data_IF_151562226769
#
_entry.id   IF_151562226769
#
_cell.length_a   1.000
_cell.length_b   1.000
_cell.length_c   1.000
_cell.angle_alpha   90.00
_cell.angle_beta   90.00
_cell.angle_gamma   90.00
#
_symmetry.space_group_name_H-M   'P 1'
#
loop_
_entity.id
_entity.type
_entity.pdbx_description
1 polymer ?
#
# COMPACT_ATOMS: atom_id res chain seq x y z
N UNK A 1 9.39 8.21 13.25
CA UNK A 1 9.88 7.01 12.83
C UNK A 1 11.27 6.82 12.25
N UNK A 2 11.50 8.10 11.15
CA UNK A 2 13.17 7.83 10.81
C UNK A 2 14.08 7.50 12.02
N UNK A 3 14.36 8.35 12.67
CA UNK A 3 15.21 8.45 14.09
C UNK A 3 15.01 6.60 14.83
N UNK A 4 13.95 6.29 14.52
CA UNK A 4 13.50 4.57 15.25
C UNK A 4 13.89 3.86 14.63
N UNK A 5 14.24 3.75 13.26
CA UNK A 5 14.40 2.93 12.02
C UNK A 5 16.21 3.18 12.25
N UNK A 6 16.72 4.29 12.50
CA UNK A 6 18.16 4.62 12.52
C UNK A 6 18.75 3.67 13.95
N UNK A 7 18.03 3.46 14.86
CA UNK A 7 18.21 2.54 16.14
C UNK A 7 18.32 1.34 15.39
N UNK A 8 17.36 1.02 14.81
CA UNK A 8 16.89 -0.29 14.45
C UNK A 8 18.16 -0.82 13.84
N UNK A 9 18.53 -0.13 12.72
CA UNK A 9 19.31 -0.54 11.81
C UNK A 9 20.54 -0.86 12.18
N UNK A 10 20.96 -0.37 13.54
CA UNK A 10 22.81 -0.64 14.30
C UNK A 10 22.92 -1.57 14.36
N UNK A 11 21.75 -2.73 14.92
CA UNK A 11 21.91 -3.87 15.57
C UNK A 11 22.48 -5.32 14.56
N UNK A 12 23.75 -5.70 15.33
CA UNK A 12 24.45 -6.80 14.71
C UNK A 12 24.31 -7.91 14.89
N UNK A 13 24.09 -9.23 14.57
CA UNK A 13 24.02 -10.43 15.66
C UNK A 13 22.71 -10.62 16.87
N UNK A 14 21.82 -10.15 16.73
CA UNK A 14 19.94 -10.72 17.18
C UNK A 14 20.16 -12.08 17.20
N UNK A 15 19.73 -12.42 18.43
CA UNK A 15 18.99 -13.33 18.70
C UNK A 15 18.05 -13.66 18.09
N UNK A 16 17.13 -14.82 17.42
CA UNK A 16 15.67 -14.94 16.93
C UNK A 16 14.71 -14.18 17.51
N UNK A 17 14.60 -13.95 19.02
CA UNK A 17 13.80 -13.16 20.10
C UNK A 17 14.04 -11.97 19.77
N UNK A 18 15.02 -11.40 20.03
CA UNK A 18 15.57 -9.70 19.79
C UNK A 18 15.48 -9.43 17.85
N UNK A 19 15.36 -10.47 17.34
CA UNK A 19 14.60 -10.42 15.63
C UNK A 19 13.70 -10.15 15.49
N UNK A 20 12.79 -10.89 16.45
CA UNK A 20 11.10 -10.62 16.22
C UNK A 20 11.03 -9.89 16.78
N UNK A 21 11.45 -9.25 18.05
CA UNK A 21 10.85 -7.76 18.60
C UNK A 21 11.37 -6.72 17.59
N UNK A 22 12.71 -6.52 16.95
CA UNK A 22 12.72 -5.98 16.03
C UNK A 22 11.76 -5.75 14.75
N UNK A 23 11.78 -6.60 14.14
CA UNK A 23 10.78 -6.90 12.63
C UNK A 23 9.64 -6.26 13.77
N UNK A 24 8.76 -6.76 14.63
CA UNK A 24 7.49 -6.24 15.45
C UNK A 24 7.64 -4.43 15.40
N UNK A 25 9.07 -3.97 16.12
CA UNK A 25 8.55 -2.35 15.88
C UNK A 25 8.97 -1.89 14.89
N UNK A 26 9.31 -2.79 14.01
CA UNK A 26 10.42 -2.01 12.20
C UNK A 26 8.31 -2.35 11.78
N UNK A 27 7.76 -3.02 11.67
CA UNK A 27 6.17 -3.45 11.00
C UNK A 27 5.89 -2.26 11.56
N UNK A 28 5.29 -1.93 12.81
CA UNK A 28 4.40 -0.59 13.57
C UNK A 28 5.21 0.83 12.66
N UNK A 29 6.61 0.56 12.85
CA UNK A 29 6.75 2.02 12.07
C UNK A 29 6.45 2.26 10.75
N UNK A 30 6.88 1.57 9.84
CA UNK A 30 6.61 1.46 8.60
C UNK A 30 5.16 1.47 8.06
N UNK A 31 4.57 0.66 8.65
CA UNK A 31 2.96 0.66 8.81
C UNK A 31 2.12 2.49 9.33
N UNK A 32 2.97 2.68 10.57
CA UNK A 32 2.36 4.06 10.99
C UNK A 32 3.07 5.32 10.09
N UNK A 33 4.30 5.30 9.34
CA UNK A 33 4.48 5.89 8.63
C UNK A 33 4.06 5.87 7.26
N UNK A 34 3.34 4.94 6.75
CA UNK A 34 2.25 5.17 5.30
C UNK A 34 0.78 5.31 5.86
N UNK A 35 0.45 5.47 7.14
CA UNK A 35 -0.64 6.28 7.56
C UNK A 35 -0.60 7.65 7.64
N UNK A 36 0.56 7.93 7.91
CA UNK A 36 1.27 9.31 8.17
C UNK A 36 1.19 9.94 6.18
N UNK A 37 1.35 9.13 5.68
CA UNK A 37 1.90 9.92 4.11
C UNK A 37 0.39 9.71 3.32
N UNK A 38 -0.46 8.76 3.63
CA UNK A 38 -1.75 8.40 3.30
C UNK A 38 -2.80 10.16 3.82
N UNK A 39 -2.51 9.94 5.13
CA UNK A 39 -3.27 11.45 5.82
C UNK A 39 -2.56 12.67 5.10
N UNK A 40 -1.05 12.75 4.89
CA UNK A 40 -0.92 14.01 4.23
C UNK A 40 -1.00 14.20 2.91
N UNK A 41 -1.14 12.82 1.71
CA UNK A 41 -1.92 13.14 0.68
C UNK A 41 -3.06 13.10 0.23
N UNK A 42 -4.10 12.96 1.55
CA UNK A 42 -5.24 13.09 1.19
C UNK A 42 -6.01 14.26 1.83
N UNK A 43 -5.12 15.56 2.15
CA UNK A 43 -5.68 17.03 2.93
C UNK A 43 -4.67 17.74 1.71
N UNK A 44 -3.26 17.49 0.76
CA UNK A 44 -2.87 17.87 0.30
C UNK A 44 -3.71 18.40 -1.06
N UNK A 45 -3.40 20.33 -1.09
CA UNK A 45 -4.59 20.45 -2.10
C UNK A 45 -3.41 20.39 -3.70
N UNK A 46 -2.03 20.68 -3.50
CA UNK A 46 -1.28 20.55 -4.16
C UNK A 46 -0.93 19.22 -5.18
N UNK A 47 -1.75 19.11 -6.20
CA UNK A 47 -1.42 17.88 -7.29
C UNK A 47 0.04 16.58 -7.04
N UNK A 48 1.32 17.30 -7.17
CA UNK A 48 2.56 17.04 -6.98
C UNK A 48 2.60 16.59 -5.80
N UNK A 49 2.96 17.29 -4.62
CA UNK A 49 3.15 16.80 -3.14
C UNK A 49 1.71 15.91 -3.03
N UNK A 50 1.06 15.76 -3.25
CA UNK A 50 0.75 14.67 -2.93
C UNK A 50 0.53 12.98 -3.39
N UNK A 51 0.71 13.29 -4.71
CA UNK A 51 1.46 12.63 -5.62
C UNK A 51 2.72 11.71 -4.81
N UNK A 52 3.51 12.74 -4.25
CA UNK A 52 5.00 12.36 -3.60
C UNK A 52 4.59 11.84 -2.27
N UNK A 53 3.35 12.06 -2.06
CA UNK A 53 2.87 11.23 -0.40
C UNK A 53 2.37 10.04 -1.01
N UNK A 54 1.83 10.02 -1.77
CA UNK A 54 0.88 8.38 -2.16
C UNK A 54 2.42 7.96 -2.19
N UNK A 55 3.69 8.17 -3.05
CA UNK A 55 4.33 7.27 -3.63
C UNK A 55 5.24 6.64 -2.25
N UNK A 56 5.23 7.49 -1.56
CA UNK A 56 5.79 7.55 -0.49
C UNK A 56 5.08 6.55 0.88
N UNK A 57 3.84 6.05 0.88
CA UNK A 57 2.49 5.87 1.21
C UNK A 57 3.19 4.15 0.63
N UNK A 58 3.32 4.15 -0.33
CA UNK A 58 3.42 3.15 -1.09
C UNK A 58 4.67 2.36 -0.71
N UNK A 59 5.63 2.97 -0.63
CA UNK A 59 7.48 2.62 -0.07
C UNK A 59 7.29 1.65 0.82
N UNK A 60 6.84 2.88 2.26
CA UNK A 60 6.34 1.94 3.17
C UNK A 60 5.56 1.32 3.46
N UNK A 61 4.48 1.23 2.85
CA UNK A 61 4.02 -0.04 3.23
C UNK A 61 3.93 -1.16 2.61
N UNK A 62 5.08 -0.94 1.45
CA UNK A 62 5.78 -2.18 0.90
C UNK A 62 6.92 -2.78 1.82
N UNK A 63 7.66 -1.83 2.63
CA UNK A 63 8.27 -2.66 3.83
C UNK A 63 7.71 -2.90 4.78
N UNK A 64 6.35 -2.68 5.17
CA UNK A 64 6.11 -3.56 5.83
C UNK A 64 5.49 -4.50 5.63
N UNK A 65 5.26 -5.31 4.20
CA UNK A 65 4.91 -6.18 3.53
C UNK A 65 5.73 -7.34 3.44
N UNK A 66 6.90 -6.53 3.30
CA UNK A 66 8.40 -7.34 3.00
C UNK A 66 8.78 -8.23 4.60
N UNK A 67 8.28 -7.51 6.07
CA UNK A 67 8.85 -7.91 7.39
C UNK A 67 7.85 -8.42 7.57
N UNK A 68 6.27 -8.68 7.15
CA UNK A 68 5.37 -9.24 7.78
C UNK A 68 4.48 -9.42 6.76
N UNK A 69 4.28 -10.60 5.29
CA UNK A 69 3.26 -10.80 4.15
C UNK A 69 1.86 -11.09 4.91
N UNK A 70 2.05 -11.52 6.13
CA UNK A 70 0.42 -11.92 7.02
C UNK A 70 0.14 -10.61 7.21
N UNK A 71 0.36 -9.80 6.74
CA UNK A 71 -0.35 -8.08 7.57
C UNK A 71 -1.22 -7.41 6.74
N UNK A 72 -2.67 -7.60 7.08
CA UNK A 72 -3.65 -7.40 6.74
C UNK A 72 -3.80 -6.05 6.06
N UNK A 73 -3.15 -5.65 7.09
CA UNK A 73 -2.88 -3.99 7.20
C UNK A 73 -2.39 -3.13 6.30
N UNK A 74 -0.84 -3.81 5.87
CA UNK A 74 0.14 -4.02 4.97
C UNK A 74 -0.42 -3.96 3.85
N UNK A 75 -0.70 -4.72 3.26
CA UNK A 75 -1.61 -5.08 2.14
C UNK A 75 -3.03 -3.72 1.80
N UNK A 76 -3.63 -3.59 3.04
CA UNK A 76 -4.41 -2.51 2.78
C UNK A 76 -4.10 -1.46 2.32
N UNK A 77 -3.13 -0.73 3.16
CA UNK A 77 -2.51 0.45 3.00
C UNK A 77 -2.00 0.87 1.67
N UNK A 78 -1.03 -0.08 1.32
CA UNK A 78 -0.79 -0.58 -0.11
C UNK A 78 -1.69 -0.37 -1.11
N UNK A 79 -2.60 -1.32 -0.95
CA UNK A 79 -3.37 -1.21 -1.96
C UNK A 79 -4.81 -0.09 -2.16
N UNK A 80 -4.38 0.91 -1.22
CA UNK A 80 -4.86 2.13 -0.49
C UNK A 80 -4.71 3.26 -1.66
N UNK A 81 -3.13 3.38 -1.72
CA UNK A 81 -2.37 4.09 -2.19
C UNK A 81 -1.70 3.99 -3.59
N UNK A 82 -1.81 2.40 -3.56
CA UNK A 82 -1.79 2.36 -5.31
C UNK A 82 -2.84 3.25 -6.27
N UNK A 83 -4.04 2.65 -5.38
CA UNK A 83 -5.66 3.07 -6.01
C UNK A 83 -5.25 4.27 -6.50
N UNK A 84 -4.60 5.50 -5.30
CA UNK A 84 -4.93 7.03 -5.83
C UNK A 84 -3.66 7.01 -6.68
N UNK A 85 -2.29 6.42 -6.97
CA UNK A 85 -1.49 6.17 -7.98
C UNK A 85 -2.11 5.81 -9.17
N UNK A 86 -3.31 4.98 -9.46
CA UNK A 86 -3.76 5.32 -10.51
C UNK A 86 -3.77 3.60 -10.93
N UNK A 87 -2.47 2.95 -10.11
CA UNK A 87 -1.59 1.30 -10.59
C UNK A 87 -2.70 0.28 -9.79
N UNK A 88 -3.93 0.05 -10.72
CA UNK A 88 -4.83 -0.57 -10.05
C UNK A 88 -4.42 -1.95 -10.41
N UNK A 89 -4.10 -2.72 -11.30
CA UNK A 89 -3.55 -3.97 -10.85
C UNK A 89 -2.84 -4.29 -9.79
N UNK A 90 -1.63 -3.57 -9.45
CA UNK A 90 -0.97 -3.88 -8.42
C UNK A 90 -1.80 -3.76 -7.11
N UNK A 91 -2.87 -2.42 -7.12
CA UNK A 91 -3.43 -2.45 -6.05
C UNK A 91 -4.75 -3.52 -6.04
N UNK A 92 -4.84 -4.29 -6.72
CA UNK A 92 -6.07 -5.28 -6.45
C UNK A 92 -5.34 -6.33 -6.20
N UNK A 93 -4.10 -6.61 -6.58
CA UNK A 93 -3.48 -7.57 -6.01
C UNK A 93 -3.21 -7.43 -4.43
N UNK A 94 -2.87 -6.69 -4.45
CA UNK A 94 -2.50 -6.30 -2.24
C UNK A 94 -3.54 -6.36 -1.75
N UNK A 95 -4.97 -5.84 -2.45
CA UNK A 95 -6.27 -5.74 -1.88
C UNK A 95 -6.95 -7.35 -1.82
N UNK A 96 -7.01 -7.97 -2.44
CA UNK A 96 -6.99 -8.82 -2.78
C UNK A 96 -6.12 -10.24 -1.46
N UNK A 97 -5.17 -9.89 -1.48
CA UNK A 97 -3.87 -10.37 -0.09
C UNK A 97 -4.93 -9.84 1.43
N UNK A 98 -4.29 -8.84 1.61
CA UNK A 98 -5.80 -8.15 2.81
C UNK A 98 -7.06 -8.72 2.81
N UNK A 99 -7.27 -9.01 1.84
CA UNK A 99 -9.02 -9.72 1.88
C UNK A 99 -9.06 -10.98 2.34
N UNK A 100 -7.54 -12.22 1.88
CA UNK A 100 -7.91 -13.49 2.25
C UNK A 100 -7.22 -13.42 3.35
N UNK A 101 -6.68 -12.58 4.24
CA UNK A 101 -6.25 -12.15 5.78
C UNK A 101 -7.30 -11.74 6.34
N UNK A 102 -8.11 -10.82 5.81
CA UNK A 102 -9.09 -10.07 6.99
C UNK A 102 -9.89 -10.16 6.28
N UNK A 103 -11.03 -11.16 5.94
CA UNK A 103 -12.59 -11.33 4.93
C UNK A 103 -13.81 -10.44 5.43
N UNK A 104 -13.62 -10.27 6.56
CA UNK A 104 -14.78 -9.43 7.02
C UNK A 104 -14.62 -8.10 7.20
N UNK A 105 -13.37 -7.65 6.93
CA UNK A 105 -13.26 -6.36 6.81
C UNK A 105 -13.81 -5.31 5.35
N UNK A 106 -14.36 -4.88 5.70
CA UNK A 106 -15.74 -4.18 5.05
C UNK A 106 -14.85 -2.91 4.22
N UNK A 107 -14.02 -2.71 4.74
CA UNK A 107 -13.06 -1.33 4.03
C UNK A 107 -12.36 -2.17 3.01
N UNK A 108 -11.34 -3.22 3.36
CA UNK A 108 -10.85 -4.21 3.10
C UNK A 108 -11.63 -4.47 1.17
N UNK A 109 -13.44 -4.93 1.55
CA UNK A 109 -14.49 -5.56 0.73
C UNK A 109 -14.62 -4.12 -0.10
N UNK A 110 -14.71 -3.03 0.35
CA UNK A 110 -15.25 -2.18 -0.66
C UNK A 110 -14.04 -1.12 -1.49
N UNK A 111 -12.71 -1.55 -0.98
CA UNK A 111 -11.48 -1.19 -1.78
C UNK A 111 -11.42 -1.60 -3.14
N UNK A 112 -11.59 -3.45 -2.70
CA UNK A 112 -11.49 -4.72 -3.95
C UNK A 112 -12.33 -4.19 -4.95
N UNK A 113 -13.40 -4.00 -4.20
CA UNK A 113 -14.10 -3.83 -5.64
C UNK A 113 -14.23 -2.26 -6.20
N UNK A 114 -13.92 -1.65 -5.64
CA UNK A 114 -13.28 -0.16 -6.58
C UNK A 114 -12.51 -0.66 -7.39
N UNK A 115 -11.48 -1.44 -6.84
CA UNK A 115 -10.38 -1.13 -8.02
C UNK A 115 -10.15 -2.18 -9.33
N UNK A 116 -11.32 -3.35 -8.51
CA UNK A 116 -12.13 -4.35 -10.02
C UNK A 116 -12.95 -3.25 -11.09
N UNK A 117 -13.65 -2.29 -10.54
CA UNK A 117 -14.75 -1.43 -11.10
C UNK A 117 -13.19 -0.33 -12.04
N UNK A 118 -12.25 -0.03 -11.29
CA UNK A 118 -11.66 0.64 -11.99
C UNK A 118 -11.17 0.02 -13.27
N UNK A 119 -10.21 -0.74 -12.94
CA UNK A 119 -9.62 -2.02 -14.63
C UNK A 119 -10.39 -2.32 -15.10
N UNK A 120 -11.70 -2.24 -15.24
CA UNK A 120 -12.77 -2.61 -16.24
C UNK A 120 -13.12 -1.16 -16.89
N UNK A 121 -13.54 -0.39 -16.10
CA UNK A 121 -13.07 0.81 -16.51
C UNK A 121 -12.14 1.45 -17.53
N UNK A 122 -10.69 1.11 -17.05
CA UNK A 122 -9.82 0.95 -17.98
C UNK A 122 -10.08 0.43 -19.01
N UNK A 123 -10.00 -0.62 -19.06
CA UNK A 123 -10.00 -1.81 -20.29
C UNK A 123 -11.06 -1.34 -21.44
N UNK A 124 -12.22 -1.46 -20.68
CA UNK A 124 -12.99 -0.67 -21.65
C UNK A 124 -12.70 1.01 -22.79
N UNK A 125 -12.21 1.43 -21.91
CA UNK A 125 -11.91 3.09 -22.14
C UNK A 125 -10.55 2.65 -23.71
N UNK A 126 -9.52 1.45 -23.22
CA UNK A 126 -8.52 1.18 -23.98
C UNK A 126 -9.25 0.56 -25.25
N UNK A 127 -10.20 -0.59 -25.19
CA UNK A 127 -10.99 -1.56 -26.05
C UNK A 127 -11.53 0.19 -26.85
N UNK A 128 -12.32 0.66 -26.33
CA UNK A 128 -12.68 2.03 -27.59
C UNK A 128 -11.91 2.84 -28.59
N UNK A 129 -10.81 3.06 -27.18
CA UNK A 129 -9.74 4.22 -27.88
C UNK A 129 -9.23 2.94 -29.35
N UNK A 130 -9.13 1.73 -29.18
CA UNK A 130 -8.05 0.72 -29.84
C UNK A 130 -9.28 0.65 -31.15
N UNK A 131 -10.73 0.47 -30.65
CA UNK A 131 -11.79 0.28 -32.32
C UNK A 131 -11.17 1.83 -32.96
N UNK A 132 -11.50 3.16 -32.41
CA UNK A 132 -11.54 4.11 -32.97
C UNK A 132 -9.93 4.42 -33.88
N UNK A 133 -8.84 3.92 -33.54
CA UNK A 133 -7.75 4.38 -33.95
C UNK A 133 -7.68 3.06 -35.27
N UNK A 134 -8.11 1.89 -35.52
CA UNK A 134 -8.42 0.99 -36.35
C UNK A 134 -9.46 0.97 -37.27
N UNK A 135 -10.40 1.74 -37.05
CA UNK A 135 -11.99 1.86 -37.82
C UNK A 135 -11.88 3.13 -38.51
#
# INVERSE_FOLDING_TARGET
YARAMQHLNKAFDLSPEQQAEHDSIALSCHLNTAQCYIKMATKESDKEKAERAWEKAVDAAKDAVKINDGSAKAHYRLAFALDHLGKFDEGLTSAKRARHLAPEDKEIVRLESRLQTQIERQNAKAKKMYKKMFA
#
